data_IF_025132560406
#
_entry.id   IF_025132560406
#
_cell.length_a   1.000
_cell.length_b   1.000
_cell.length_c   1.000
_cell.angle_alpha   90.00
_cell.angle_beta   90.00
_cell.angle_gamma   90.00
#
_symmetry.space_group_name_H-M   'P 1'
#
loop_
_entity.id
_entity.type
_entity.pdbx_description
1 polymer ?
#
# COMPACT_ATOMS: atom_id res chain seq x y z
N UNK A 1 -30.02 -4.65 -33.29
CA UNK A 1 -28.85 -4.98 -32.64
C UNK A 1 -28.02 -4.66 -33.16
N UNK A 2 -27.52 -3.54 -32.51
CA UNK A 2 -25.92 -2.42 -32.53
C UNK A 2 -24.94 -2.95 -31.47
N UNK A 3 -24.35 -3.31 -32.20
CA UNK A 3 -22.67 -3.73 -30.86
C UNK A 3 -21.82 -2.57 -30.93
N UNK A 4 -22.12 -2.25 -29.87
CA UNK A 4 -21.07 -1.08 -29.25
C UNK A 4 -20.19 -1.55 -28.60
N UNK A 5 -19.02 -1.82 -29.56
CA UNK A 5 -17.55 -2.25 -29.03
C UNK A 5 -17.02 -0.94 -28.67
N UNK A 6 -16.96 -0.40 -27.04
CA UNK A 6 -16.70 0.22 -26.28
C UNK A 6 -15.06 -0.14 -26.15
N UNK A 7 -13.86 0.45 -26.64
CA UNK A 7 -12.97 -0.16 -26.45
C UNK A 7 -12.57 0.89 -25.27
N UNK A 8 -12.43 0.32 -24.04
CA UNK A 8 -12.03 0.82 -22.94
C UNK A 8 -10.58 1.21 -22.85
N UNK A 9 -10.52 2.45 -23.18
CA UNK A 9 -8.98 2.78 -23.36
C UNK A 9 -8.69 2.95 -21.85
N UNK A 10 -8.20 2.55 -21.12
CA UNK A 10 -8.17 2.54 -19.44
C UNK A 10 -6.65 4.12 -19.47
N UNK A 11 -7.54 5.12 -19.25
CA UNK A 11 -7.40 6.36 -18.91
C UNK A 11 -6.39 5.81 -17.85
N UNK A 12 -5.30 5.83 -17.42
CA UNK A 12 -4.47 5.40 -16.32
C UNK A 12 -4.62 6.60 -15.69
N UNK A 13 -5.51 7.43 -14.55
CA UNK A 13 -5.76 7.93 -13.55
C UNK A 13 -4.10 7.74 -13.04
N UNK A 14 -3.95 9.32 -12.40
CA UNK A 14 -2.65 9.54 -11.54
C UNK A 14 -2.72 8.80 -10.41
N UNK A 15 -3.78 7.87 -10.37
CA UNK A 15 -3.63 6.81 -9.05
C UNK A 15 -3.10 5.67 -9.39
N UNK A 16 -3.38 5.16 -10.53
CA UNK A 16 -2.92 3.96 -11.05
C UNK A 16 -1.33 3.83 -10.94
N UNK A 17 -0.32 4.84 -10.43
CA UNK A 17 1.23 4.94 -10.79
C UNK A 17 1.41 4.06 -9.17
N UNK A 18 1.12 2.42 -9.09
CA UNK A 18 2.03 1.89 -8.29
C UNK A 18 3.46 1.96 -7.73
N UNK A 19 3.73 2.19 -6.58
CA UNK A 19 5.43 1.76 -6.00
C UNK A 19 5.70 0.60 -5.68
N UNK A 20 7.24 -0.10 -5.19
CA UNK A 20 7.46 -1.11 -4.63
C UNK A 20 7.47 -0.51 -3.19
N UNK A 21 7.13 -0.49 -2.03
CA UNK A 21 7.47 0.18 -0.57
C UNK A 21 8.22 -1.35 0.30
N UNK A 22 8.55 -0.30 1.65
CA UNK A 22 9.43 -1.74 2.12
C UNK A 22 9.30 -0.92 3.71
N UNK A 23 8.37 -1.80 4.48
CA UNK A 23 8.50 -1.77 5.83
C UNK A 23 9.44 -2.43 6.82
N UNK A 24 10.02 -2.09 7.96
CA UNK A 24 10.43 -3.15 8.85
C UNK A 24 10.06 -2.41 10.35
N UNK A 25 9.51 -3.35 11.13
CA UNK A 25 8.73 -2.95 12.28
C UNK A 25 10.25 -3.28 13.10
N UNK A 26 10.56 -2.41 13.75
CA UNK A 26 11.55 -1.99 14.39
C UNK A 26 11.61 -1.83 15.91
N UNK A 27 10.34 -2.23 16.08
CA UNK A 27 9.96 -1.92 17.90
C UNK A 27 9.63 -3.56 18.28
N UNK A 28 9.34 -3.15 19.63
CA UNK A 28 9.59 -4.77 20.14
C UNK A 28 8.00 -5.27 20.52
N UNK A 29 7.21 -4.14 19.94
CA UNK A 29 5.66 -4.68 19.74
C UNK A 29 4.89 -5.51 18.30
N UNK A 30 4.35 -6.25 18.40
CA UNK A 30 3.58 -7.01 16.97
C UNK A 30 2.78 -5.54 16.61
N UNK A 31 2.65 -5.33 15.74
CA UNK A 31 1.95 -4.32 14.66
C UNK A 31 1.15 -5.38 13.51
N UNK A 32 0.12 -4.52 13.16
CA UNK A 32 -1.32 -4.56 11.77
C UNK A 32 -1.04 -3.39 11.23
N UNK A 33 -0.35 -3.75 9.81
CA UNK A 33 -0.24 -2.85 8.92
C UNK A 33 -1.36 -2.56 7.99
N UNK A 34 -1.87 -1.65 7.22
CA UNK A 34 -2.64 -1.63 6.73
C UNK A 34 -2.41 -1.07 5.53
N UNK A 35 -3.00 -1.04 3.84
CA UNK A 35 -2.68 0.17 2.96
C UNK A 35 -4.29 0.88 2.56
N UNK A 36 -4.41 1.96 2.86
CA UNK A 36 -5.43 3.01 2.89
C UNK A 36 -5.30 4.21 1.85
N UNK A 37 -6.52 4.07 1.40
CA UNK A 37 -6.76 5.15 0.07
C UNK A 37 -6.05 4.60 -1.32
N UNK A 38 -6.71 3.46 -1.38
CA UNK A 38 -6.42 2.75 -2.77
C UNK A 38 -7.80 2.02 -3.06
N UNK A 39 -8.32 2.49 -4.25
CA UNK A 39 -9.81 1.75 -4.13
C UNK A 39 -9.76 0.27 -4.75
N UNK A 40 -9.02 -0.69 -4.35
CA UNK A 40 -8.79 -1.93 -4.77
C UNK A 40 -7.41 -3.19 -3.95
N UNK A 41 -7.47 -2.80 -2.82
CA UNK A 41 -6.37 -3.16 -1.99
C UNK A 41 -7.04 -3.84 -0.58
N UNK A 42 -7.50 -5.09 -0.50
CA UNK A 42 -7.28 -5.15 0.66
C UNK A 42 -6.66 -6.00 1.47
N UNK A 43 -5.33 -5.01 2.09
CA UNK A 43 -4.36 -5.28 2.49
C UNK A 43 -4.26 -5.04 3.48
N UNK A 44 -4.03 -6.37 4.52
CA UNK A 44 -3.98 -6.21 5.82
C UNK A 44 -2.52 -6.95 6.34
N UNK A 45 -1.62 -6.89 6.97
CA UNK A 45 -1.05 -7.94 7.56
C UNK A 45 -0.48 -7.53 8.97
N UNK A 46 0.01 -8.55 9.59
CA UNK A 46 0.36 -8.97 10.86
C UNK A 46 2.03 -8.79 10.82
N UNK A 47 2.91 -8.19 11.69
CA UNK A 47 4.04 -7.75 11.39
C UNK A 47 4.75 -7.54 13.12
N UNK A 48 5.46 -9.11 12.67
CA UNK A 48 6.37 -8.80 14.01
C UNK A 48 7.61 -8.21 14.27
N UNK A 49 8.28 -8.06 15.60
CA UNK A 49 9.37 -7.20 15.98
C UNK A 49 10.24 -7.93 15.06
N UNK A 50 11.07 -6.81 14.44
CA UNK A 50 12.18 -7.15 13.20
C UNK A 50 11.58 -7.90 11.85
N UNK A 51 10.75 -8.05 11.67
CA UNK A 51 9.94 -8.49 10.62
C UNK A 51 10.00 -7.41 9.62
N UNK A 52 10.33 -7.57 8.29
CA UNK A 52 10.65 -7.01 7.08
C UNK A 52 9.06 -7.11 5.78
N UNK A 53 8.79 -6.57 5.47
CA UNK A 53 7.57 -6.32 4.46
C UNK A 53 7.54 -5.42 3.41
N UNK A 54 7.63 -6.14 2.42
CA UNK A 54 7.39 -5.60 1.22
C UNK A 54 6.07 -5.45 0.40
N UNK A 55 5.86 -4.24 0.00
CA UNK A 55 4.05 -4.63 -0.68
C UNK A 55 4.15 -3.59 -1.84
N UNK A 56 3.31 -3.51 -2.68
CA UNK A 56 2.59 -2.38 -3.78
C UNK A 56 2.02 -1.42 -3.08
N UNK A 57 2.31 -0.39 -3.52
CA UNK A 57 1.17 0.87 -3.17
C UNK A 57 1.12 2.12 -4.29
N UNK A 58 -0.21 2.30 -4.30
CA UNK A 58 -0.44 3.51 -5.21
C UNK A 58 0.62 4.78 -4.48
N UNK A 59 1.26 5.52 -5.33
CA UNK A 59 1.68 7.02 -5.14
C UNK A 59 0.92 7.71 -3.80
N UNK A 60 -0.19 7.99 -3.67
CA UNK A 60 -0.98 8.77 -2.80
C UNK A 60 -1.35 8.05 -1.78
N UNK A 61 -1.21 6.71 -1.49
CA UNK A 61 -1.23 5.72 -0.30
C UNK A 61 -1.16 6.10 0.75
N UNK A 62 -1.31 5.66 1.78
CA UNK A 62 -0.43 5.32 3.58
C UNK A 62 -0.40 4.32 3.83
N UNK A 63 0.37 3.86 4.29
CA UNK A 63 0.54 2.70 5.53
C UNK A 63 0.08 2.82 6.60
N UNK A 64 -1.29 2.50 7.44
CA UNK A 64 -1.51 2.37 8.45
C UNK A 64 -0.84 1.59 9.43
N UNK A 65 0.09 2.03 10.24
CA UNK A 65 0.75 0.65 11.48
C UNK A 65 -0.32 1.05 12.56
N UNK A 66 -0.61 -0.26 12.95
CA UNK A 66 -1.49 -0.36 14.44
C UNK A 66 -0.85 -1.14 15.66
N UNK A 67 -0.68 -0.53 16.61
CA UNK A 67 -0.10 -1.74 17.56
C UNK A 67 -1.37 -1.71 18.75
N UNK A 68 -1.42 -2.30 19.66
CA UNK A 68 -3.00 -2.52 20.58
C UNK A 68 -2.79 -1.46 21.12
N UNK A 69 -2.71 0.00 21.21
CA UNK A 69 -2.87 1.21 21.72
C UNK A 69 -3.08 2.27 20.63
N UNK A 70 -2.28 2.04 19.79
CA UNK A 70 -2.06 3.55 18.78
C UNK A 70 -2.04 2.86 17.44
N UNK A 71 -2.45 4.13 16.92
CA UNK A 71 -2.45 3.66 15.46
C UNK A 71 -1.65 5.64 14.84
N UNK A 72 -0.77 5.01 13.46
CA UNK A 72 0.01 6.05 13.12
C UNK A 72 -0.13 5.69 11.49
N UNK A 73 -0.01 7.26 10.64
CA UNK A 73 0.68 6.59 9.28
C UNK A 73 1.07 7.10 8.05
N UNK A 74 1.88 6.59 7.22
CA UNK A 74 3.16 6.65 6.66
C UNK A 74 2.49 6.88 4.99
N UNK A 75 2.94 7.93 4.80
CA UNK A 75 2.83 8.06 3.30
C UNK A 75 3.93 6.87 2.48
N UNK A 76 3.08 5.86 1.95
CA UNK A 76 4.02 5.16 1.12
C UNK A 76 4.97 5.72 -0.05
N UNK A 77 5.16 7.05 -0.47
CA UNK A 77 6.02 7.29 -1.09
C UNK A 77 7.56 7.61 -0.14
N UNK A 78 7.32 7.70 0.76
CA UNK A 78 8.69 7.84 1.78
C UNK A 78 8.88 6.79 2.19
N UNK A 79 8.33 5.28 1.82
CA UNK A 79 8.55 3.92 1.79
C UNK A 79 9.40 3.19 0.62
N UNK A 80 8.91 4.07 -0.44
CA UNK A 80 9.54 3.69 -1.71
C UNK A 80 11.19 2.98 -2.14
N UNK A 81 10.95 1.70 -2.44
CA UNK A 81 11.97 1.51 -3.45
C UNK A 81 12.41 1.09 -4.06
N UNK A 82 13.90 1.45 -4.74
CA UNK A 82 14.43 0.98 -6.56
C UNK A 82 14.71 -0.15 -6.47
N UNK A 83 14.28 -1.18 -7.09
CA UNK A 83 14.81 -2.48 -7.41
C UNK A 83 16.06 -2.08 -8.62
N UNK A 84 17.16 -2.54 -7.90
CA UNK A 84 18.41 -2.33 -8.59
C UNK A 84 19.18 -3.44 -9.72
#
# INVERSE_FOLDING_TARGET
>A
MSILTASEKATASKSDRKILCFYINTTSQVQVIRITNSPKFNFERVIFPGQREMFEAGLEGFLEVCTETNSFFIPCQQLSVIES
#
